data_IF_924260246910
#
_entry.id   IF_924260246910
#
_cell.length_a   1.000
_cell.length_b   1.000
_cell.length_c   1.000
_cell.angle_alpha   90.00
_cell.angle_beta   90.00
_cell.angle_gamma   90.00
#
_symmetry.space_group_name_H-M   'P 1'
#
loop_
_entity.id
_entity.type
_entity.pdbx_description
1 polymer ?
#
# COMPACT_ATOMS: atom_id res chain seq x y z
N UNK A 1 -22.32 33.02 30.68
CA UNK A 1 -22.57 32.65 29.64
C UNK A 1 -21.05 32.64 28.87
N UNK A 2 -19.83 32.86 29.12
CA UNK A 2 -18.16 33.01 28.43
C UNK A 2 -17.89 31.86 29.21
N UNK A 3 -18.08 30.88 30.32
CA UNK A 3 -17.60 29.48 30.90
C UNK A 3 -18.22 28.73 30.02
N UNK A 4 -19.59 28.81 29.43
CA UNK A 4 -20.58 27.57 28.98
C UNK A 4 -19.74 27.54 27.49
N UNK A 5 -19.56 28.55 26.87
CA UNK A 5 -19.13 29.10 25.28
C UNK A 5 -17.71 28.28 25.13
N UNK A 6 -16.80 28.66 26.26
CA UNK A 6 -15.79 27.98 26.38
C UNK A 6 -15.57 26.18 26.50
N UNK A 7 -16.26 25.89 27.15
CA UNK A 7 -16.35 24.47 27.18
C UNK A 7 -17.26 23.90 26.06
N UNK A 8 -18.20 24.55 25.46
CA UNK A 8 -18.94 24.07 24.32
C UNK A 8 -17.36 24.18 23.17
N UNK A 9 -16.54 24.82 22.79
CA UNK A 9 -15.62 25.08 21.89
C UNK A 9 -14.54 23.83 22.08
N UNK A 10 -13.96 23.41 23.09
CA UNK A 10 -12.96 22.55 23.75
C UNK A 10 -14.37 21.19 23.15
N UNK A 11 -15.44 20.91 23.71
CA UNK A 11 -16.19 19.73 22.66
C UNK A 11 -16.06 19.66 21.51
N UNK A 12 -16.19 20.40 20.59
CA UNK A 12 -16.47 21.04 19.32
C UNK A 12 -15.07 20.48 18.85
N UNK A 13 -13.56 21.38 19.33
CA UNK A 13 -11.93 21.17 18.73
C UNK A 13 -12.00 19.64 19.28
N UNK A 14 -12.43 18.70 20.60
CA UNK A 14 -12.02 17.71 20.61
C UNK A 14 -12.54 16.97 19.89
N UNK A 15 -13.81 17.46 19.19
CA UNK A 15 -14.23 16.17 18.44
C UNK A 15 -14.11 16.07 17.24
N UNK A 16 -13.49 17.46 16.82
CA UNK A 16 -12.74 17.32 15.77
C UNK A 16 -11.57 16.80 15.59
N UNK A 17 -10.40 16.79 16.70
CA UNK A 17 -9.53 16.52 16.23
C UNK A 17 -9.58 14.56 16.74
N UNK A 18 -10.41 14.07 17.35
CA UNK A 18 -11.02 12.52 17.51
C UNK A 18 -11.17 12.04 15.96
N UNK A 19 -12.06 13.00 15.23
CA UNK A 19 -12.21 12.94 14.22
C UNK A 19 -11.75 12.69 13.39
N UNK A 20 -10.70 13.68 13.06
CA UNK A 20 -9.32 13.40 12.39
C UNK A 20 -8.64 12.56 12.86
N UNK A 21 -8.31 12.09 13.52
CA UNK A 21 -7.33 11.10 14.09
C UNK A 21 -8.10 9.42 13.68
N UNK A 22 -9.15 9.45 13.75
CA UNK A 22 -10.43 8.07 13.53
C UNK A 22 -10.39 8.03 12.01
N UNK A 23 -10.15 9.01 11.49
CA UNK A 23 -10.19 9.30 9.90
C UNK A 23 -9.16 8.20 9.34
N UNK A 24 -7.90 8.27 10.27
CA UNK A 24 -6.88 7.52 9.64
C UNK A 24 -7.05 6.14 9.78
N UNK A 25 -7.94 4.97 10.76
CA UNK A 25 -8.54 3.78 10.78
C UNK A 25 -9.58 3.46 9.64
N UNK A 26 -9.70 4.50 8.70
CA UNK A 26 -10.64 4.09 7.32
C UNK A 26 -9.75 3.38 6.76
N UNK A 27 -10.62 2.18 6.12
CA UNK A 27 -10.17 1.63 5.35
C UNK A 27 -10.93 1.78 3.41
N UNK A 28 -10.67 2.18 2.75
CA UNK A 28 -10.75 2.77 1.64
C UNK A 28 -10.66 1.57 0.80
N UNK A 29 -12.07 1.35 0.13
CA UNK A 29 -11.70 0.15 -1.42
C UNK A 29 -10.51 0.11 -1.88
N UNK A 30 -10.26 -0.77 -2.73
CA UNK A 30 -8.52 -0.71 -3.52
C UNK A 30 -8.98 0.02 -4.97
N UNK A 31 -10.72 -0.18 -5.28
CA UNK A 31 -10.84 0.91 -6.70
C UNK A 31 -10.64 1.90 -6.25
N UNK A 32 -10.48 2.68 -5.01
CA UNK A 32 -10.28 4.29 -4.89
C UNK A 32 -8.82 4.50 -4.34
N UNK A 33 -8.56 5.90 -5.38
CA UNK A 33 -7.06 6.05 -5.03
C UNK A 33 -6.86 6.59 -3.72
N UNK A 34 -5.65 6.78 -3.24
CA UNK A 34 -5.69 7.02 -2.07
C UNK A 34 -3.97 7.98 -1.60
N UNK A 35 -4.35 9.38 -1.39
CA UNK A 35 -2.81 9.72 -0.35
C UNK A 35 -2.37 8.99 0.75
N UNK A 36 -1.99 8.19 0.34
CA UNK A 36 -1.96 7.27 1.51
C UNK A 36 -0.56 7.50 2.25
N UNK A 37 0.51 8.45 1.76
CA UNK A 37 2.13 8.66 2.04
C UNK A 37 1.64 10.19 3.42
N UNK A 38 0.05 10.85 3.07
CA UNK A 38 -0.59 12.08 4.02
C UNK A 38 -0.99 11.22 5.18
N UNK A 39 -1.15 10.13 5.05
CA UNK A 39 -1.58 9.42 6.12
C UNK A 39 -1.41 8.46 7.30
N UNK A 40 -1.82 7.99 8.72
CA UNK A 40 -0.89 6.96 9.10
C UNK A 40 -0.79 5.89 8.30
N UNK A 41 -1.56 5.37 7.16
CA UNK A 41 -1.46 4.15 6.73
C UNK A 41 0.23 3.87 6.56
N UNK A 42 0.66 4.94 5.92
CA UNK A 42 2.36 5.08 5.42
C UNK A 42 2.93 4.54 6.88
N UNK A 43 3.12 4.21 8.41
CA UNK A 43 3.12 3.83 9.50
C UNK A 43 3.67 2.41 8.92
N UNK A 44 2.02 2.03 8.71
CA UNK A 44 1.65 0.38 8.38
C UNK A 44 2.75 0.01 7.26
N UNK A 45 2.87 0.85 6.06
CA UNK A 45 3.56 0.46 4.87
C UNK A 45 5.16 -0.36 5.00
N UNK A 46 5.73 0.53 5.44
CA UNK A 46 7.60 0.58 5.44
C UNK A 46 7.78 -0.89 5.65
N UNK A 47 7.35 -1.31 7.20
CA UNK A 47 7.91 -2.56 7.75
C UNK A 47 6.84 -3.91 7.05
N UNK A 48 6.13 -3.70 6.38
CA UNK A 48 5.58 -4.50 5.87
C UNK A 48 5.83 -5.27 4.06
N UNK A 49 6.73 -3.78 3.73
CA UNK A 49 7.25 -3.94 2.29
C UNK A 49 8.83 -4.18 2.50
N UNK A 50 9.13 -4.26 3.48
CA UNK A 50 10.53 -4.66 4.02
C UNK A 50 10.65 -6.32 4.09
N UNK A 51 9.89 -6.89 4.90
CA UNK A 51 9.45 -8.04 4.93
C UNK A 51 9.13 -9.01 3.69
N UNK A 52 8.09 -8.18 2.69
CA UNK A 52 7.93 -8.37 1.65
C UNK A 52 9.04 -8.87 0.50
N UNK A 53 10.17 -8.02 0.31
CA UNK A 53 10.74 -8.01 -0.28
C UNK A 53 11.89 -8.86 0.26
N UNK A 54 12.02 -9.28 1.10
CA UNK A 54 13.49 -9.83 2.42
C UNK A 54 12.65 -11.44 1.73
N UNK A 55 11.15 -12.03 1.85
CA UNK A 55 10.74 -12.88 1.78
C UNK A 55 10.60 -12.90 0.22
N UNK A 56 10.48 -12.35 -0.86
CA UNK A 56 11.40 -12.66 -2.09
C UNK A 56 13.13 -12.66 -2.29
N UNK A 57 13.90 -12.30 -1.70
CA UNK A 57 14.82 -12.83 -1.65
C UNK A 57 15.10 -14.55 -1.16
N UNK A 58 14.54 -14.69 0.05
CA UNK A 58 14.49 -16.02 0.68
C UNK A 58 13.97 -17.08 -0.49
N UNK A 59 13.33 -16.71 -1.40
CA UNK A 59 11.88 -17.59 -2.16
C UNK A 59 12.91 -17.74 -3.89
N UNK A 60 13.60 -16.60 -3.64
CA UNK A 60 14.63 -16.24 -5.19
C UNK A 60 13.20 -15.83 -6.00
N UNK A 61 12.52 -15.00 -5.55
CA UNK A 61 11.81 -14.32 -6.84
C UNK A 61 12.20 -12.77 -7.16
N UNK A 62 12.54 -13.34 -8.42
CA UNK A 62 13.14 -11.78 -8.63
C UNK A 62 12.58 -10.53 -8.73
N UNK A 63 13.10 -9.35 -8.47
CA UNK A 63 12.46 -7.98 -7.73
C UNK A 63 12.92 -7.59 -9.83
N UNK A 64 13.63 -7.73 -10.04
CA UNK A 64 13.88 -7.12 -11.75
C UNK A 64 12.94 -7.79 -12.24
N UNK A 65 12.09 -8.96 -12.30
CA UNK A 65 11.04 -9.83 -13.40
C UNK A 65 9.51 -9.86 -12.55
N UNK A 66 9.38 -8.53 -11.36
CA UNK A 66 8.10 -8.84 -10.56
C UNK A 66 7.82 -7.22 -11.18
N UNK A 67 6.69 -7.04 -11.68
CA UNK A 67 5.88 -6.03 -11.64
C UNK A 67 5.03 -5.28 -10.59
N UNK A 68 5.00 -3.87 -10.26
CA UNK A 68 4.66 -3.24 -9.12
C UNK A 68 4.06 -2.02 -10.63
N UNK A 69 3.27 -1.14 -9.09
CA UNK A 69 2.60 -0.17 -9.55
C UNK A 69 3.23 1.44 -8.93
N UNK A 70 2.51 2.42 -8.91
CA UNK A 70 2.78 3.96 -8.43
C UNK A 70 2.63 3.62 -6.28
N UNK A 71 3.21 3.80 -6.05
CA UNK A 71 4.94 4.26 -6.44
C UNK A 71 6.15 3.20 -6.13
N UNK A 72 5.73 2.37 -6.23
CA UNK A 72 6.64 0.93 -6.04
C UNK A 72 7.73 0.50 -7.52
N UNK A 73 7.11 0.70 -8.46
CA UNK A 73 7.33 0.84 -10.11
C UNK A 73 8.37 1.59 -10.53
N UNK A 74 9.52 1.29 -9.66
CA UNK A 74 10.79 2.11 -9.57
C UNK A 74 12.01 1.18 -8.71
N UNK A 75 13.62 2.04 -8.74
CA UNK A 75 14.48 1.10 -8.10
C UNK A 75 14.06 1.29 -6.70
N UNK A 76 14.88 0.41 -5.56
CA UNK A 76 14.87 0.30 -4.33
C UNK A 76 15.11 1.77 -3.54
N UNK A 77 16.28 1.83 -4.25
CA UNK A 77 17.10 3.04 -3.90
C UNK A 77 16.03 4.03 -4.00
N UNK A 78 15.14 4.58 -5.15
CA UNK A 78 14.39 5.47 -5.48
C UNK A 78 13.27 5.84 -4.30
N UNK A 79 12.87 4.65 -3.62
CA UNK A 79 12.09 4.53 -2.54
C UNK A 79 13.11 4.64 -1.05
N UNK A 80 14.07 3.88 -0.60
CA UNK A 80 14.40 3.86 0.62
C UNK A 80 16.06 4.54 0.52
N UNK A 81 16.18 4.93 -0.24
CA UNK A 81 17.70 5.73 -0.39
C UNK A 81 18.66 5.20 0.03
N UNK A 82 18.76 3.74 -0.23
CA UNK A 82 19.77 2.88 0.26
C UNK A 82 20.86 2.70 -0.67
N UNK A 83 20.92 2.92 -1.55
CA UNK A 83 21.89 2.35 -2.73
C UNK A 83 21.35 0.52 -3.59
N UNK A 84 20.34 0.39 -3.40
CA UNK A 84 20.03 -1.05 -3.77
C UNK A 84 19.03 -0.42 -5.66
N UNK A 85 20.08 -0.77 -6.34
CA UNK A 85 19.32 -0.35 -7.43
C UNK A 85 18.71 -1.60 -8.25
N UNK A 86 18.27 -2.72 -7.60
CA UNK A 86 17.60 -3.06 -7.85
C UNK A 86 16.51 -2.37 -8.48
N UNK A 87 14.79 -2.73 -9.34
CA UNK A 87 13.95 -2.20 -9.93
C UNK A 87 12.84 -3.45 -10.05
N UNK A 88 11.67 -3.02 -9.60
CA UNK A 88 10.17 -3.57 -9.81
C UNK A 88 9.70 -3.11 -11.61
N UNK A 89 9.56 -4.20 -12.13
CA UNK A 89 8.68 -3.26 -13.37
C UNK A 89 7.60 -2.46 -13.33
N UNK A 90 7.21 -1.55 -14.42
CA UNK A 90 5.48 -1.51 -14.42
C UNK A 90 4.81 -2.50 -15.33
N UNK A 91 3.70 -2.49 -14.38
CA UNK A 91 2.90 -3.88 -14.65
C UNK A 91 2.30 -3.64 -16.09
N UNK A 92 2.39 -4.36 -16.97
CA UNK A 92 2.12 -4.58 -18.21
C UNK A 92 1.16 -5.88 -18.51
N UNK A 93 0.44 -6.51 -17.49
CA UNK A 93 -0.53 -7.76 -17.23
C UNK A 93 -0.18 -9.00 -17.69
N UNK A 94 1.78 -9.05 -18.24
CA UNK A 94 2.57 -10.25 -18.52
C UNK A 94 3.67 -10.56 -17.60
N UNK A 95 3.73 -10.13 -16.71
CA UNK A 95 4.42 -10.67 -15.46
C UNK A 95 4.51 -11.79 -14.64
N UNK A 96 5.11 -12.80 -14.82
CA UNK A 96 5.09 -13.93 -13.87
C UNK A 96 4.58 -13.57 -12.25
N UNK A 97 5.18 -12.41 -11.73
CA UNK A 97 4.90 -11.83 -10.60
C UNK A 97 4.77 -10.78 -10.32
N UNK A 98 3.57 -10.06 -9.21
CA UNK A 98 3.08 -8.94 -9.13
C UNK A 98 3.50 -8.30 -7.76
N UNK A 99 4.02 -7.46 -7.26
CA UNK A 99 4.18 -6.97 -5.94
C UNK A 99 2.86 -6.17 -5.60
N UNK A 100 1.71 -6.18 -5.29
CA UNK A 100 0.75 -4.97 -5.40
C UNK A 100 0.68 -4.58 -3.66
N UNK A 101 -0.24 -3.58 -3.16
CA UNK A 101 -0.24 -3.39 -1.69
C UNK A 101 -1.71 -2.32 -2.70
N UNK A 102 -2.54 -2.48 -1.28
CA UNK A 102 -4.10 -1.60 -1.11
C UNK A 102 -3.89 0.05 -1.17
N UNK A 103 -2.55 0.10 -1.11
CA UNK A 103 -2.39 1.74 -1.09
C UNK A 103 -1.85 2.46 -2.45
N UNK A 104 -1.66 1.09 -3.62
CA UNK A 104 -1.11 1.95 -4.69
C UNK A 104 -2.50 2.43 -5.52
N UNK A 105 -2.37 3.12 -6.09
CA UNK A 105 -3.26 3.50 -7.22
C UNK A 105 -3.38 3.16 -8.47
N UNK A 106 -4.21 2.24 -8.29
CA UNK A 106 -4.53 1.09 -10.05
C UNK A 106 -5.56 2.25 -10.35
N UNK A 107 -5.99 1.24 -11.90
CA UNK A 107 -7.73 1.77 -12.58
C UNK A 107 -8.23 0.43 -12.04
N UNK A 108 -9.47 0.84 -12.27
CA UNK A 108 -10.71 -0.88 -11.97
C UNK A 108 -10.43 -1.98 -13.04
N UNK A 109 -9.48 -1.72 -14.28
CA UNK A 109 -9.20 -2.04 -14.92
C UNK A 109 -8.05 -3.31 -14.64
N UNK A 110 -6.97 -2.46 -14.08
CA UNK A 110 -6.02 -3.37 -13.46
C UNK A 110 -6.12 -3.90 -12.34
N UNK A 111 -7.24 -3.76 -11.63
CA UNK A 111 -7.50 -4.27 -10.39
C UNK A 111 -7.81 -6.06 -10.84
N UNK A 112 -9.08 -5.52 -11.85
CA UNK A 112 -10.06 -6.74 -12.22
C UNK A 112 -8.74 -7.88 -13.01
N UNK A 113 -7.98 -7.46 -13.83
CA UNK A 113 -6.90 -8.42 -14.26
C UNK A 113 -6.13 -9.23 -13.55
N UNK A 114 -6.33 -8.38 -12.27
CA UNK A 114 -4.96 -8.79 -10.78
C UNK A 114 -5.77 -9.96 -10.24
N UNK A 115 -6.88 -9.42 -10.26
CA UNK A 115 -8.03 -10.65 -9.46
C UNK A 115 -8.73 -11.66 -10.78
N UNK A 116 -8.58 -11.66 -11.64
CA UNK A 116 -8.89 -12.84 -12.87
C UNK A 116 -7.54 -13.60 -13.31
N UNK A 117 -6.58 -12.87 -13.43
CA UNK A 117 -5.41 -13.60 -14.02
C UNK A 117 -4.42 -14.03 -13.06
N UNK A 118 -4.28 -13.71 -11.38
CA UNK A 118 -3.01 -13.42 -10.49
C UNK A 118 -3.87 -14.41 -9.23
N UNK A 119 -2.78 -14.83 -8.84
CA UNK A 119 -3.18 -15.74 -7.13
C UNK A 119 -2.27 -15.32 -6.07
N UNK A 120 -2.62 -15.03 -4.80
CA UNK A 120 -1.85 -14.31 -3.95
C UNK A 120 -0.98 -15.89 -3.38
N UNK A 121 0.57 -15.36 -3.46
CA UNK A 121 1.38 -16.80 -3.11
C UNK A 121 1.69 -16.58 -1.38
N UNK A 122 1.83 -15.16 -1.44
CA UNK A 122 2.05 -14.69 0.15
C UNK A 122 1.19 -13.20 0.13
N UNK A 123 0.60 -12.80 1.79
CA UNK A 123 0.26 -11.70 1.95
C UNK A 123 1.09 -11.26 3.42
N UNK A 124 1.33 -10.00 3.34
CA UNK A 124 1.66 -9.11 4.62
C UNK A 124 0.46 -8.09 4.85
N UNK A 125 0.26 -8.04 6.37
CA UNK A 125 -0.57 -7.45 6.38
C UNK A 125 -0.63 -6.40 7.95
N UNK A 126 0.03 -5.49 8.00
CA UNK A 126 -0.37 -4.46 9.16
C UNK A 126 -1.09 -3.63 9.27
N UNK A 127 -2.56 -3.59 10.47
CA UNK A 127 -3.49 -2.52 10.35
C UNK A 127 -4.45 -2.78 8.65
N UNK A 128 -4.81 -1.49 8.30
CA UNK A 128 -5.52 -1.44 7.04
C UNK A 128 -4.53 -1.52 5.77
N UNK A 129 -3.06 -1.59 6.23
CA UNK A 129 -2.52 -1.89 4.90
C UNK A 129 -2.08 -3.12 4.58
N UNK A 130 -1.68 -3.89 3.45
CA UNK A 130 -1.36 -4.82 2.56
C UNK A 130 -0.47 -5.18 1.80
N UNK A 131 0.33 -5.59 1.66
CA UNK A 131 0.89 -6.09 0.67
C UNK A 131 0.80 -7.85 -0.17
N UNK A 132 0.21 -7.99 -1.62
CA UNK A 132 0.60 -9.07 -1.70
C UNK A 132 1.33 -9.48 -2.73
N UNK A 133 2.07 -10.57 -2.30
CA UNK A 133 2.74 -11.23 -3.52
C UNK A 133 2.19 -12.09 -4.31
N UNK A 134 1.82 -12.09 -5.73
CA UNK A 134 1.01 -12.82 -6.30
C UNK A 134 1.40 -13.28 -8.01
N UNK A 135 1.25 -14.68 -7.99
CA UNK A 135 2.18 -15.23 -9.53
C UNK A 135 0.68 -15.27 -10.22
N UNK A 136 0.95 -15.20 -11.32
CA UNK A 136 0.27 -15.48 -12.71
C UNK A 136 -0.48 -16.59 -12.75
N UNK A 137 -1.60 -17.23 -12.62
CA UNK A 137 -2.68 -18.45 -13.45
C UNK A 137 -1.25 -19.19 -14.45
N UNK A 138 -1.04 -20.10 -15.01
CA UNK A 138 -1.23 -20.93 -15.76
C UNK A 138 -2.32 -21.08 -16.22
N UNK A 139 -2.36 -20.77 -17.85
CA UNK A 139 -3.28 -21.08 -18.54
C UNK A 139 -2.89 -22.41 -19.51
#
# INVERSE_FOLDING_TARGET
>A
MLIMEYRAKKIIFSGMLVSLLLGNLIVYPDTFAQGWDASLAHLSYWPIRKEAINYMEEKGIPIGKTASFFPNSTSIDNIDLNGDIRAFEGYSGDETYVFYSNVYNLSDEELQELQENYYTLKLFKKNNVRIEIMMKIAR
#
